data_IF_344063638515
#
_entry.id   IF_344063638515
#
_cell.length_a   1.000
_cell.length_b   1.000
_cell.length_c   1.000
_cell.angle_alpha   90.00
_cell.angle_beta   90.00
_cell.angle_gamma   90.00
#
_symmetry.space_group_name_H-M   'P 1'
#
loop_
_entity.id
_entity.type
_entity.pdbx_description
1 polymer ?
#
# COMPACT_ATOMS: atom_id res chain seq x y z
N UNK A 1 0.49 -1.62 4.33
CA UNK A 1 -0.45 -1.77 5.21
C UNK A 1 -0.82 -3.08 6.06
N UNK A 2 -1.67 -2.93 6.99
CA UNK A 2 -1.43 -4.33 7.57
C UNK A 2 -3.20 -4.15 8.20
N UNK A 3 -3.73 -5.28 7.96
CA UNK A 3 -5.36 -5.17 8.69
C UNK A 3 -6.67 -5.19 7.46
N UNK A 4 -6.17 -5.57 6.14
CA UNK A 4 -7.33 -6.06 5.04
C UNK A 4 -7.63 -6.99 5.07
N UNK A 5 -9.20 -7.58 4.75
CA UNK A 5 -9.64 -8.47 4.03
C UNK A 5 -8.66 -9.68 3.30
N UNK A 6 -8.87 -10.53 4.05
CA UNK A 6 -7.77 -12.23 2.94
C UNK A 6 -8.64 -12.32 1.67
N UNK A 7 -9.56 -11.77 1.49
CA UNK A 7 -10.17 -11.82 0.11
C UNK A 7 -10.17 -10.33 -1.05
N UNK A 8 -9.33 -9.48 -0.02
CA UNK A 8 -8.72 -8.09 -1.01
C UNK A 8 -7.64 -8.32 -2.09
N UNK A 9 -7.89 -8.27 -3.29
CA UNK A 9 -7.11 -8.33 -4.24
C UNK A 9 -6.03 -7.00 -4.41
N UNK A 10 -5.00 -7.30 -4.74
CA UNK A 10 -4.01 -6.06 -5.46
C UNK A 10 -4.67 -5.35 -6.14
N UNK A 11 -5.70 -5.70 -6.77
CA UNK A 11 -6.07 -4.27 -8.27
C UNK A 11 -6.77 -3.69 -6.64
N UNK A 12 -7.56 -4.08 -5.97
CA UNK A 12 -8.86 -3.25 -5.58
C UNK A 12 -7.97 -2.27 -4.51
N UNK A 13 -6.39 -3.19 -3.78
CA UNK A 13 -5.78 -2.06 -3.20
C UNK A 13 -5.35 -1.03 -4.26
N UNK A 14 -5.01 -1.40 -5.38
CA UNK A 14 -4.05 -0.19 -6.16
C UNK A 14 -5.30 0.68 -6.58
N UNK A 15 -6.21 0.17 -6.79
CA UNK A 15 -7.56 1.44 -7.36
C UNK A 15 -8.55 2.37 -6.67
N UNK A 16 -7.88 1.39 -4.66
CA UNK A 16 -8.00 2.54 -3.31
C UNK A 16 -7.13 3.34 -3.67
N UNK A 17 -6.05 3.08 -3.63
CA UNK A 17 -4.44 3.70 -3.34
C UNK A 17 -4.25 4.58 -4.36
N UNK A 18 -4.65 4.48 -5.47
CA UNK A 18 -5.30 5.61 -6.72
C UNK A 18 -5.75 6.72 -6.52
N UNK A 19 -6.82 6.27 -5.89
CA UNK A 19 -7.56 7.89 -5.21
C UNK A 19 -6.82 8.26 -4.51
N UNK A 20 -6.16 8.06 -3.72
CA UNK A 20 -5.50 9.10 -2.82
C UNK A 20 -4.39 9.91 -3.49
N UNK A 21 -3.50 8.59 -4.06
CA UNK A 21 -1.81 9.62 -4.61
C UNK A 21 -1.56 8.46 -5.51
N UNK A 22 -0.41 8.81 -6.92
CA UNK A 22 -0.18 8.01 -8.03
C UNK A 22 0.69 6.70 -7.41
N UNK A 23 -0.04 5.49 -7.37
CA UNK A 23 0.10 4.07 -7.00
C UNK A 23 0.88 3.47 -8.27
N UNK A 24 2.06 3.58 -7.94
CA UNK A 24 2.66 2.93 -9.44
C UNK A 24 2.82 0.42 -9.47
N UNK A 25 2.59 0.53 -8.31
CA UNK A 25 2.63 -0.96 -8.05
C UNK A 25 1.83 -1.66 -6.57
N UNK A 26 0.88 -2.91 -6.25
CA UNK A 26 0.92 -2.71 -4.59
C UNK A 26 1.03 -4.43 -5.16
N UNK A 27 1.94 -5.11 -3.85
CA UNK A 27 2.54 -6.37 -4.02
C UNK A 27 2.18 -6.81 -2.55
N UNK A 28 0.93 -8.34 -2.66
CA UNK A 28 0.78 -8.79 -1.58
C UNK A 28 1.56 -10.21 -1.16
N UNK A 29 2.76 -10.01 -0.61
CA UNK A 29 3.62 -11.22 -0.31
C UNK A 29 2.42 -12.43 0.52
N UNK A 30 2.55 -13.66 -0.11
CA UNK A 30 2.02 -14.99 0.22
C UNK A 30 2.23 -15.36 1.74
N UNK A 31 3.07 -14.53 2.29
CA UNK A 31 3.90 -15.26 3.30
C UNK A 31 2.98 -14.23 4.68
N UNK A 32 2.98 -14.59 5.66
CA UNK A 32 2.27 -13.98 7.37
C UNK A 32 3.46 -13.57 7.37
N UNK A 33 3.04 -12.29 8.82
CA UNK A 33 4.24 -11.86 9.45
C UNK A 33 4.04 -12.48 11.11
N UNK A 34 5.14 -12.43 11.66
CA UNK A 34 5.28 -12.92 12.75
C UNK A 34 4.23 -13.55 14.00
N UNK A 35 2.95 -12.31 13.53
CA UNK A 35 1.80 -12.56 14.43
C UNK A 35 1.08 -13.23 13.49
N UNK A 36 1.16 -13.77 12.25
CA UNK A 36 0.06 -14.30 11.02
C UNK A 36 -0.53 -13.65 10.60
N UNK A 37 -0.29 -12.32 10.45
CA UNK A 37 -1.00 -11.14 9.36
C UNK A 37 -0.80 -11.00 8.69
N UNK A 38 -1.70 -10.57 7.54
CA UNK A 38 -0.96 -10.16 6.32
C UNK A 38 -0.74 -9.25 6.10
N UNK A 39 0.61 -8.36 5.28
CA UNK A 39 0.66 -7.58 4.96
C UNK A 39 0.67 -6.76 3.50
N UNK A 40 0.47 -5.79 2.95
CA UNK A 40 0.65 -5.64 1.59
C UNK A 40 1.81 -4.47 1.79
N UNK A 41 2.53 -4.02 0.24
CA UNK A 41 3.66 -3.12 0.22
C UNK A 41 3.08 -2.34 -1.37
N UNK A 42 2.60 -1.15 -0.54
CA UNK A 42 2.14 -0.12 -1.87
C UNK A 42 3.61 0.47 -2.13
N UNK A 43 3.62 0.79 -3.65
CA UNK A 43 5.05 1.86 -4.11
C UNK A 43 3.70 2.81 -4.88
N UNK A 44 4.25 3.77 -4.70
CA UNK A 44 3.80 5.29 -5.00
C UNK A 44 5.28 5.99 -5.32
N UNK A 45 4.68 6.43 -6.79
CA UNK A 45 5.07 7.58 -7.64
C UNK A 45 5.55 8.77 -7.36
N UNK A 46 5.99 10.03 -7.59
CA UNK A 46 6.62 11.29 -7.18
C UNK A 46 5.81 11.27 -5.47
N UNK A 47 6.30 10.83 -4.35
CA UNK A 47 6.12 10.79 -3.02
C UNK A 47 7.10 12.13 -2.75
N UNK A 48 6.64 13.60 -2.79
CA UNK A 48 6.93 14.75 -2.07
C UNK A 48 7.28 14.59 -0.34
N UNK A 49 8.53 14.06 -0.21
CA UNK A 49 8.69 14.16 1.51
C UNK A 49 8.04 15.65 1.94
N UNK A 50 6.59 15.67 2.80
CA UNK A 50 6.25 16.88 3.36
C UNK A 50 7.04 17.77 4.22
N UNK A 51 8.54 16.98 4.36
CA UNK A 51 9.45 18.04 5.30
C UNK A 51 9.65 18.98 4.19
N UNK A 52 9.58 18.84 3.20
CA UNK A 52 9.67 20.17 2.13
C UNK A 52 8.78 21.22 1.93
N UNK A 53 7.59 21.14 2.86
CA UNK A 53 6.59 22.07 2.72
C UNK A 53 6.26 22.67 3.82
N UNK A 54 7.18 22.89 5.40
CA UNK A 54 7.51 23.68 5.52
C UNK A 54 8.88 24.72 5.44
N UNK A 55 8.52 25.32 4.88
CA UNK A 55 9.19 26.89 4.14
C UNK A 55 9.02 28.13 5.23
#
# INVERSE_FOLDING_TARGET
MTNFLESTSATELWELFSKYWKCGAVYIPKKLDKAGKRFDFARFEDVEDHNKLLL
#
